data_IF_974041262452
#
_entry.id   IF_974041262452
#
_cell.length_a   1.000
_cell.length_b   1.000
_cell.length_c   1.000
_cell.angle_alpha   90.00
_cell.angle_beta   90.00
_cell.angle_gamma   90.00
#
_symmetry.space_group_name_H-M   'P 1'
#
loop_
_entity.id
_entity.type
_entity.pdbx_description
1 polymer ?
#
# COMPACT_ATOMS: atom_id res chain seq x y z
N UNK A 1 5.40 -10.97 -38.08
CA UNK A 1 5.64 -11.21 -36.24
C UNK A 1 5.95 -10.04 -35.65
N UNK A 2 6.87 -9.28 -36.30
CA UNK A 2 7.53 -7.84 -35.78
C UNK A 2 6.70 -6.37 -35.32
N UNK A 3 5.58 -6.30 -36.18
CA UNK A 3 4.72 -5.90 -36.12
C UNK A 3 3.24 -5.43 -35.19
N UNK A 4 3.30 -6.80 -34.86
CA UNK A 4 1.89 -7.16 -33.74
C UNK A 4 3.26 -6.87 -32.71
N UNK A 5 4.07 -7.19 -32.79
CA UNK A 5 4.71 -7.11 -31.31
C UNK A 5 5.11 -5.52 -30.84
N UNK A 6 5.06 -4.72 -31.91
CA UNK A 6 5.05 -3.34 -32.07
C UNK A 6 4.00 -2.91 -31.20
N UNK A 7 3.21 -3.35 -31.57
CA UNK A 7 1.67 -2.65 -31.44
C UNK A 7 1.32 -3.36 -29.98
N UNK A 8 2.01 -4.35 -29.65
CA UNK A 8 1.43 -4.97 -28.15
C UNK A 8 2.55 -3.85 -27.28
N UNK A 9 3.97 -3.64 -27.36
CA UNK A 9 4.36 -2.35 -27.12
C UNK A 9 3.92 -0.99 -26.66
N UNK A 10 3.39 -0.72 -27.90
CA UNK A 10 2.86 0.76 -27.60
C UNK A 10 1.32 1.10 -26.68
N UNK A 11 1.27 -0.32 -26.62
CA UNK A 11 -0.36 -0.33 -25.69
C UNK A 11 0.17 -0.27 -24.08
N UNK A 12 1.16 -0.82 -23.73
CA UNK A 12 1.61 -0.83 -22.52
C UNK A 12 2.02 0.26 -21.84
N UNK A 13 2.64 1.54 -22.93
CA UNK A 13 2.94 2.77 -22.22
C UNK A 13 1.76 3.52 -22.04
N UNK A 14 0.10 2.93 -22.17
CA UNK A 14 -1.35 3.92 -21.31
C UNK A 14 -1.54 3.10 -19.86
N UNK A 15 -0.51 2.17 -19.70
CA UNK A 15 -1.19 1.84 -18.44
C UNK A 15 -0.52 2.26 -17.28
N UNK A 16 -1.32 3.33 -16.76
CA UNK A 16 -0.80 4.49 -15.47
C UNK A 16 -1.41 3.07 -14.34
N UNK A 17 -0.25 2.36 -14.19
CA UNK A 17 -0.73 1.89 -12.88
C UNK A 17 0.09 2.52 -11.91
N UNK A 18 -0.06 3.91 -11.56
CA UNK A 18 0.36 4.41 -10.58
C UNK A 18 -0.11 4.00 -9.23
N UNK A 19 0.62 3.61 -8.36
CA UNK A 19 -0.41 3.30 -7.07
C UNK A 19 -0.09 4.65 -6.56
N UNK A 20 -1.72 5.26 -6.18
CA UNK A 20 -2.12 6.16 -5.97
C UNK A 20 -2.25 6.55 -4.24
N UNK A 21 -2.56 7.04 -3.53
CA UNK A 21 -2.81 7.74 -2.20
C UNK A 21 -4.39 7.22 -1.94
N UNK A 22 -5.11 6.23 -1.52
CA UNK A 22 -5.94 6.37 -1.19
C UNK A 22 -7.02 7.39 -0.64
N UNK A 23 -8.05 7.75 -1.27
CA UNK A 23 -9.28 8.88 -1.05
C UNK A 23 -10.01 8.49 -0.40
N UNK A 24 -11.00 8.52 0.49
CA UNK A 24 -11.92 7.98 0.73
C UNK A 24 -13.39 8.39 0.25
N UNK A 25 -13.47 9.28 -0.65
CA UNK A 25 -14.23 9.88 -1.64
C UNK A 25 -13.75 9.68 -2.97
N UNK A 26 -12.85 9.46 -3.68
CA UNK A 26 -12.36 9.15 -5.04
C UNK A 26 -11.79 7.58 -5.55
N UNK A 27 -11.18 7.44 -4.29
CA UNK A 27 -10.82 5.72 -4.26
C UNK A 27 -11.81 4.39 -4.75
N UNK A 28 -11.82 3.63 -5.40
CA UNK A 28 -12.71 2.31 -6.06
C UNK A 28 -12.67 1.26 -4.82
N UNK A 29 -11.31 0.89 -4.51
CA UNK A 29 -11.06 0.00 -3.53
C UNK A 29 -11.36 0.21 -2.68
N UNK A 30 -11.04 -0.80 -1.57
CA UNK A 30 -10.79 -0.49 -0.36
C UNK A 30 -9.56 -0.10 0.39
N UNK A 31 -9.15 0.50 1.61
CA UNK A 31 -8.30 1.10 2.22
C UNK A 31 -6.98 0.03 2.36
N UNK A 32 -7.25 -1.24 2.31
CA UNK A 32 -6.40 -2.67 2.16
C UNK A 32 -5.52 -2.47 0.86
N UNK A 33 -6.15 -2.15 -0.07
CA UNK A 33 -5.72 -2.70 -1.23
C UNK A 33 -4.62 -1.16 -1.40
N UNK A 34 -4.55 -0.51 -0.75
CA UNK A 34 -3.39 0.77 -1.22
C UNK A 34 -2.81 0.99 0.21
N UNK A 35 -2.53 0.11 0.60
CA UNK A 35 -1.44 -0.30 2.09
C UNK A 35 -0.63 -1.26 1.88
N UNK A 36 0.62 -0.88 2.47
CA UNK A 36 1.72 -1.93 2.39
C UNK A 36 2.41 -2.76 4.32
N UNK A 37 1.98 -3.88 4.52
CA UNK A 37 2.71 -4.98 5.38
C UNK A 37 4.25 -5.17 5.23
N UNK A 38 4.85 -4.50 6.53
CA UNK A 38 6.06 -5.14 6.53
C UNK A 38 6.18 -6.13 7.66
N UNK A 39 6.87 -7.33 7.64
CA UNK A 39 7.36 -8.21 8.86
C UNK A 39 8.63 -7.87 9.09
N UNK A 40 8.62 -7.62 10.78
CA UNK A 40 10.33 -7.39 10.89
C UNK A 40 10.69 -8.38 11.92
N UNK A 41 10.36 -9.59 12.22
CA UNK A 41 10.30 -10.45 13.03
C UNK A 41 10.96 -10.07 14.32
N UNK A 42 11.24 -10.67 14.84
CA UNK A 42 11.67 -10.52 16.07
C UNK A 42 12.08 -8.50 16.81
N UNK A 43 12.65 -8.27 15.50
CA UNK A 43 12.98 -6.44 15.68
C UNK A 43 12.07 -5.48 16.15
N UNK A 44 12.29 -5.28 17.43
CA UNK A 44 11.32 -3.53 17.49
C UNK A 44 12.33 -2.60 16.69
N UNK A 45 11.55 -2.02 15.68
CA UNK A 45 11.62 -0.92 14.96
C UNK A 45 11.18 0.05 15.84
N UNK A 46 11.88 1.17 16.11
CA UNK A 46 11.04 2.96 16.27
C UNK A 46 10.27 3.72 14.59
N UNK A 47 9.73 4.44 14.92
CA UNK A 47 8.97 4.83 13.93
C UNK A 47 9.97 5.90 12.85
N UNK A 48 11.07 6.31 13.42
CA UNK A 48 12.29 6.55 12.73
C UNK A 48 12.96 5.47 12.36
N UNK A 49 12.97 4.22 12.67
CA UNK A 49 13.82 3.43 11.40
C UNK A 49 13.10 2.88 10.39
N UNK A 50 11.77 2.90 10.84
CA UNK A 50 11.01 2.81 9.52
C UNK A 50 10.93 4.13 8.50
N UNK A 51 10.93 4.89 9.05
CA UNK A 51 11.13 6.40 7.90
C UNK A 51 12.38 6.37 7.35
N UNK A 52 13.84 5.92 7.37
CA UNK A 52 14.75 6.48 7.54
C UNK A 52 15.46 5.39 6.97
N UNK A 53 15.22 4.20 7.07
CA UNK A 53 15.55 2.72 6.60
C UNK A 53 15.26 2.88 5.21
N UNK A 54 15.79 2.98 4.23
CA UNK A 54 15.46 2.48 2.68
C UNK A 54 15.27 1.24 2.50
N UNK A 55 16.16 0.19 3.42
CA UNK A 55 16.14 -1.06 2.92
C UNK A 55 15.11 -1.88 3.34
N UNK A 56 13.82 -1.74 4.10
CA UNK A 56 12.52 -1.91 4.33
C UNK A 56 11.98 -2.42 3.26
N UNK A 57 11.34 -3.39 2.70
CA UNK A 57 10.45 -3.96 2.19
C UNK A 57 9.25 -4.08 2.47
N UNK A 58 8.42 -3.35 2.13
CA UNK A 58 7.06 -3.35 2.65
C UNK A 58 6.30 -3.84 1.12
N UNK A 59 5.36 -4.88 1.56
CA UNK A 59 4.52 -5.27 0.49
C UNK A 59 3.26 -5.04 0.43
N UNK A 60 2.37 -5.61 -0.43
CA UNK A 60 1.03 -5.09 -0.39
C UNK A 60 0.11 -5.82 0.55
N UNK A 61 -0.52 -5.25 0.90
CA UNK A 61 -1.45 -5.75 2.18
C UNK A 61 -2.46 -6.87 1.68
N UNK A 62 -3.18 -8.08 1.67
CA UNK A 62 -4.13 -8.41 1.21
C UNK A 62 -5.00 -8.64 0.95
N UNK A 63 -5.45 -8.23 2.10
CA UNK A 63 -6.56 -8.15 2.55
C UNK A 63 -7.29 -7.32 3.81
N UNK A 64 -8.71 -6.55 4.36
CA UNK A 64 -8.76 -6.29 5.27
C UNK A 64 -8.44 -7.13 6.66
N UNK A 65 -8.43 -8.02 6.81
CA UNK A 65 -8.09 -9.31 7.21
C UNK A 65 -6.98 -10.33 7.36
N UNK A 66 -6.02 -9.32 7.09
CA UNK A 66 -5.00 -9.92 6.29
C UNK A 66 -4.21 -11.12 7.80
N UNK A 67 -4.69 -12.30 7.31
CA UNK A 67 -4.11 -13.30 8.38
C UNK A 67 -2.24 -13.23 8.69
N UNK A 68 -2.05 -12.94 9.65
CA UNK A 68 -0.31 -13.09 9.90
C UNK A 68 -0.26 -14.65 10.43
N UNK A 69 -0.95 -14.98 11.13
CA UNK A 69 -1.11 -16.66 11.68
C UNK A 69 -0.31 -16.16 13.02
N UNK A 70 -0.37 -17.38 13.99
CA UNK A 70 0.11 -17.46 15.25
C UNK A 70 1.58 -17.08 15.86
N UNK A 71 2.04 -15.84 15.58
CA UNK A 71 3.52 -15.80 15.71
C UNK A 71 3.82 -14.52 16.68
N UNK A 72 4.76 -14.56 17.27
CA UNK A 72 5.27 -13.30 17.94
C UNK A 72 5.98 -12.50 17.04
N UNK A 73 6.29 -12.59 16.04
CA UNK A 73 6.79 -11.29 15.01
C UNK A 73 6.71 -10.04 14.85
N UNK A 74 6.90 -8.98 15.21
CA UNK A 74 6.74 -7.61 15.43
C UNK A 74 6.27 -6.95 13.11
N UNK A 75 5.17 -6.27 13.31
CA UNK A 75 4.57 -5.96 11.99
C UNK A 75 3.89 -4.18 11.60
N UNK A 76 5.03 -3.66 10.91
CA UNK A 76 3.85 -2.74 10.42
C UNK A 76 3.29 -2.65 9.02
N UNK A 77 2.34 -1.67 9.53
CA UNK A 77 1.40 -1.48 8.46
C UNK A 77 1.67 0.14 7.98
N UNK A 78 1.59 0.30 6.47
CA UNK A 78 1.93 1.46 5.64
C UNK A 78 0.62 1.41 5.51
N UNK A 79 0.18 2.93 5.23
CA UNK A 79 -0.82 3.56 4.46
C UNK A 79 -0.58 4.85 3.97
N UNK A 80 -1.19 4.78 2.55
CA UNK A 80 -0.78 6.16 2.01
C UNK A 80 -2.59 6.72 1.14
N UNK A 81 -2.75 7.79 2.30
CA UNK A 81 -3.71 8.85 2.21
C UNK A 81 -3.61 9.97 1.55
N UNK A 82 -4.49 10.38 0.89
CA UNK A 82 -4.98 11.30 0.37
C UNK A 82 -6.64 12.01 0.62
N UNK A 83 -6.52 13.54 0.93
CA UNK A 83 -7.82 14.23 0.91
C UNK A 83 -8.29 15.32 0.04
N UNK A 84 -8.53 14.71 -1.22
CA UNK A 84 -8.90 15.49 -2.41
C UNK A 84 -10.34 16.83 -1.97
N UNK A 85 -10.98 16.70 -1.05
CA UNK A 85 -11.66 17.62 -0.28
C UNK A 85 -10.92 18.80 0.12
N UNK A 86 -11.84 20.19 -0.14
CA UNK A 86 -11.57 21.62 0.20
C UNK A 86 -12.01 21.33 1.99
N UNK A 87 -12.43 20.37 2.65
CA UNK A 87 -12.84 20.45 3.78
C UNK A 87 -11.96 19.59 4.73
N UNK A 88 -11.65 19.96 6.22
CA UNK A 88 -11.37 18.62 6.97
C UNK A 88 -12.14 17.35 6.78
N UNK A 89 -11.52 16.49 7.05
CA UNK A 89 -12.42 15.27 7.12
C UNK A 89 -11.60 13.98 8.58
N UNK A 90 -12.50 13.72 8.84
CA UNK A 90 -11.84 12.46 10.40
C UNK A 90 -12.42 11.76 9.89
N UNK A 91 -11.81 10.80 9.80
CA UNK A 91 -11.63 9.05 9.92
C UNK A 91 -10.92 8.32 10.88
N UNK A 92 -11.35 7.08 11.49
CA UNK A 92 -10.83 6.22 12.63
C UNK A 92 -10.52 4.88 11.76
N UNK A 93 -8.92 4.80 11.99
CA UNK A 93 -8.47 3.30 11.83
C UNK A 93 -9.54 2.15 12.78
N UNK A 94 -10.12 1.54 12.42
CA UNK A 94 -10.85 0.77 13.81
C UNK A 94 -9.94 -0.93 13.50
N UNK A 95 -10.03 -1.15 15.03
CA UNK A 95 -8.94 -2.21 15.19
C UNK A 95 -9.80 -3.47 16.04
N UNK A 96 -10.17 -4.67 15.78
CA UNK A 96 -10.84 -5.62 16.88
C UNK A 96 -9.78 -5.53 17.71
#
# INVERSE_FOLDING_TARGET
>A
MKLKLLIACLIGFTSYAQELAFDPLESKGQLYEYADLLNTGSSELTVRDVLFNSSLEFKNLESDNHSVGFTTDNFWVRFKLKNSSNRQQTFYLETA
#
